data_IF_425046570625
#
_entry.id   IF_425046570625
#
_cell.length_a   1.000
_cell.length_b   1.000
_cell.length_c   1.000
_cell.angle_alpha   90.00
_cell.angle_beta   90.00
_cell.angle_gamma   90.00
#
_symmetry.space_group_name_H-M   'P 1'
#
loop_
_entity.id
_entity.type
_entity.pdbx_description
1 polymer ?
#
# COMPACT_ATOMS: atom_id res chain seq x y z
N UNK A 1 16.13 6.21 -33.97
CA UNK A 1 15.04 7.02 -33.03
C UNK A 1 14.23 8.17 -33.36
N UNK A 2 13.76 8.26 -34.57
CA UNK A 2 12.62 8.74 -35.09
C UNK A 2 11.11 8.26 -34.73
N UNK A 3 10.89 6.63 -34.41
CA UNK A 3 9.71 5.99 -33.90
C UNK A 3 9.23 6.90 -32.65
N UNK A 4 9.74 7.43 -31.61
CA UNK A 4 9.08 7.69 -30.73
C UNK A 4 8.83 9.36 -30.23
N UNK A 5 9.38 9.92 -31.40
CA UNK A 5 9.21 11.60 -31.93
C UNK A 5 8.02 11.66 -32.22
N UNK A 6 7.74 10.82 -33.63
CA UNK A 6 6.18 10.71 -33.71
C UNK A 6 5.20 10.42 -33.44
N UNK A 7 5.26 9.88 -32.34
CA UNK A 7 4.49 9.38 -31.04
C UNK A 7 3.93 10.06 -30.08
N UNK A 8 4.86 11.41 -29.94
CA UNK A 8 4.68 12.28 -29.13
C UNK A 8 4.91 11.73 -27.23
N UNK A 9 6.13 10.20 -27.47
CA UNK A 9 6.51 9.80 -26.32
C UNK A 9 8.04 10.70 -25.65
N UNK A 10 8.18 11.05 -24.30
CA UNK A 10 9.42 11.08 -24.04
C UNK A 10 10.10 10.63 -23.79
N UNK A 11 11.83 10.66 -24.30
CA UNK A 11 13.02 9.49 -23.95
C UNK A 11 12.83 8.85 -22.65
N UNK A 12 12.44 9.83 -21.84
CA UNK A 12 12.54 9.39 -20.61
C UNK A 12 11.69 8.34 -20.06
N UNK A 13 10.43 8.48 -20.27
CA UNK A 13 9.48 7.44 -20.30
C UNK A 13 9.19 5.79 -20.87
N UNK A 14 10.25 6.24 -22.22
CA UNK A 14 10.51 4.62 -22.80
C UNK A 14 11.72 4.00 -22.07
N UNK A 15 12.65 4.61 -21.47
CA UNK A 15 13.23 4.01 -20.76
C UNK A 15 13.14 3.79 -19.79
N UNK A 16 12.21 4.25 -18.80
CA UNK A 16 11.29 3.89 -17.61
C UNK A 16 10.40 2.47 -17.96
N UNK A 17 9.89 2.42 -19.15
CA UNK A 17 9.45 1.54 -19.39
C UNK A 17 10.04 -0.09 -20.01
N UNK A 18 11.80 0.49 -20.42
CA UNK A 18 12.32 -0.90 -20.96
C UNK A 18 13.12 -1.20 -19.46
N UNK A 19 13.67 -0.65 -18.65
CA UNK A 19 14.20 -0.93 -16.91
C UNK A 19 13.12 -1.85 -16.47
N UNK A 20 11.95 -0.93 -16.15
CA UNK A 20 10.69 -1.71 -15.45
C UNK A 20 10.54 -3.30 -15.98
N UNK A 21 10.61 -3.34 -17.45
CA UNK A 21 10.23 -4.89 -18.05
C UNK A 21 11.79 -5.34 -17.81
N UNK A 22 12.74 -5.20 -17.80
CA UNK A 22 13.83 -6.35 -17.89
C UNK A 22 13.61 -6.61 -16.04
N UNK A 23 13.69 -5.32 -15.11
CA UNK A 23 13.54 -5.95 -14.13
C UNK A 23 12.35 -6.98 -13.69
N UNK A 24 11.18 -6.29 -14.26
CA UNK A 24 9.38 -7.11 -13.40
C UNK A 24 9.11 -8.27 -14.50
N UNK A 25 9.09 -8.01 -15.54
CA UNK A 25 9.00 -8.85 -17.15
C UNK A 25 7.70 -8.43 -16.85
N UNK A 26 7.21 -7.20 -16.49
CA UNK A 26 5.91 -6.75 -16.67
C UNK A 26 5.75 -5.56 -17.15
N UNK A 27 4.81 -5.11 -18.64
CA UNK A 27 4.38 -4.42 -18.94
C UNK A 27 3.03 -3.31 -18.54
N UNK A 28 2.53 -3.55 -17.70
CA UNK A 28 1.76 -2.71 -17.28
C UNK A 28 2.36 -2.13 -15.48
N UNK A 29 1.21 -1.19 -14.83
CA UNK A 29 1.98 -0.16 -14.20
C UNK A 29 2.06 -1.05 -12.86
N UNK A 30 3.42 -0.86 -12.15
CA UNK A 30 3.48 -1.58 -11.12
C UNK A 30 2.81 -0.41 -9.85
N UNK A 31 1.93 -1.50 -8.72
CA UNK A 31 1.14 -1.21 -7.93
C UNK A 31 2.22 -0.06 -7.40
N UNK A 32 1.94 1.28 -7.02
CA UNK A 32 2.29 1.92 -6.32
C UNK A 32 2.66 1.59 -4.54
N UNK A 33 3.44 1.90 -3.75
CA UNK A 33 3.61 1.38 -2.83
C UNK A 33 2.47 2.41 -1.70
N UNK A 34 1.60 1.53 -0.84
CA UNK A 34 0.13 2.06 -0.15
C UNK A 34 0.98 2.71 0.99
N UNK A 35 0.33 3.66 1.63
CA UNK A 35 0.64 4.58 2.35
C UNK A 35 0.95 3.73 3.65
N UNK A 36 1.71 3.71 4.17
CA UNK A 36 2.34 3.46 5.62
C UNK A 36 1.67 3.48 6.41
N UNK A 37 1.33 2.16 6.96
CA UNK A 37 0.45 1.65 7.75
C UNK A 37 1.11 1.59 9.40
N UNK A 38 0.33 2.64 10.38
CA UNK A 38 0.80 2.42 11.67
C UNK A 38 0.65 0.98 12.63
N UNK A 39 -0.43 0.23 12.39
CA UNK A 39 -1.11 -1.22 12.12
C UNK A 39 -0.05 -2.10 11.26
N UNK A 40 0.61 -3.61 11.64
CA UNK A 40 0.73 -4.60 11.21
C UNK A 40 -0.66 -5.32 11.34
N UNK A 41 -0.40 -6.50 10.12
CA UNK A 41 -1.47 -7.03 9.62
C UNK A 41 -2.06 -8.18 11.15
N UNK A 42 -1.25 -8.63 11.65
CA UNK A 42 -1.36 -9.42 13.06
C UNK A 42 -2.33 -8.72 13.85
N UNK A 43 -1.78 -7.19 13.94
CA UNK A 43 -2.10 -6.47 15.07
C UNK A 43 -3.96 -6.06 14.52
N UNK A 44 -3.70 -5.73 13.70
CA UNK A 44 -5.12 -5.69 12.42
C UNK A 44 -6.19 -6.99 12.91
N UNK A 45 -5.83 -8.20 12.62
CA UNK A 45 -6.42 -8.67 12.81
C UNK A 45 -6.84 -9.42 14.14
N UNK A 46 -5.94 -9.07 15.34
CA UNK A 46 -6.50 -9.30 16.58
C UNK A 46 -7.67 -8.56 17.04
N UNK A 47 -7.79 -6.92 16.43
CA UNK A 47 -8.50 -6.09 16.42
C UNK A 47 -9.97 -6.52 16.34
N UNK A 48 -9.69 -6.64 14.80
CA UNK A 48 -10.87 -7.08 14.23
C UNK A 48 -11.41 -8.66 14.63
N UNK A 49 -11.17 -9.53 15.81
CA UNK A 49 -11.00 -10.62 16.66
C UNK A 49 -11.53 -9.87 17.49
N UNK A 50 -11.26 -8.82 18.74
CA UNK A 50 -11.87 -8.58 19.54
C UNK A 50 -13.21 -7.80 20.02
N UNK A 51 -12.99 -7.20 18.64
CA UNK A 51 -14.70 -6.36 18.36
C UNK A 51 -15.18 -7.21 17.90
N UNK A 52 -15.15 -8.36 17.07
CA UNK A 52 -16.23 -9.20 16.71
C UNK A 52 -16.61 -10.01 17.75
N UNK A 53 -16.52 -10.59 18.28
CA UNK A 53 -16.21 -11.41 19.79
C UNK A 53 -17.00 -10.88 20.78
N UNK A 54 -17.45 -9.53 20.47
CA UNK A 54 -18.22 -8.34 21.74
C UNK A 54 -17.38 -8.54 22.79
N UNK A 55 -16.32 -8.49 22.83
CA UNK A 55 -15.16 -8.80 24.06
C UNK A 55 -15.85 -7.83 25.23
N UNK A 56 -16.50 -6.64 25.31
CA UNK A 56 -17.22 -5.71 26.42
C UNK A 56 -15.42 -4.47 26.32
N UNK A 57 -14.49 -4.98 25.58
CA UNK A 57 -13.42 -4.33 25.77
C UNK A 57 -13.55 -2.75 25.23
N UNK A 58 -13.21 -1.91 25.73
CA UNK A 58 -13.27 0.20 24.98
C UNK A 58 -12.39 -0.07 23.94
N UNK A 59 -12.47 0.54 22.96
CA UNK A 59 -11.92 1.23 21.80
C UNK A 59 -10.87 2.26 22.53
N UNK A 60 -10.73 2.31 23.38
CA UNK A 60 -9.80 3.28 24.43
C UNK A 60 -8.92 1.99 25.10
N UNK A 61 -9.49 1.43 25.72
CA UNK A 61 -8.35 0.44 26.08
C UNK A 61 -7.31 -0.59 24.74
N UNK A 62 -8.33 -0.04 23.18
CA UNK A 62 -7.70 -1.02 22.68
C UNK A 62 -6.44 -0.14 21.88
N UNK A 63 -6.86 0.72 21.69
CA UNK A 63 -6.11 2.13 21.46
C UNK A 63 -4.36 2.36 22.26
N UNK A 64 -4.76 2.31 23.56
CA UNK A 64 -3.67 2.19 24.30
C UNK A 64 -2.61 1.24 24.31
N UNK A 65 -3.07 -0.10 23.89
CA UNK A 65 -2.32 -1.58 23.64
C UNK A 65 -1.77 -1.28 22.29
N UNK A 66 -2.06 -0.60 20.87
CA UNK A 66 -1.55 -0.85 20.18
C UNK A 66 -0.74 0.40 19.47
N UNK A 67 -0.97 1.30 20.70
CA UNK A 67 -0.71 3.22 20.26
C UNK A 67 -1.09 3.62 19.07
N UNK A 68 -2.67 3.56 19.17
CA UNK A 68 -2.97 4.07 18.21
C UNK A 68 -4.24 5.06 18.73
N UNK A 69 -4.23 5.81 18.16
CA UNK A 69 -5.59 6.57 17.61
C UNK A 69 -7.48 6.01 17.61
N UNK A 70 -7.87 6.09 19.59
CA UNK A 70 -9.50 5.36 19.51
C UNK A 70 -10.26 5.50 18.51
N UNK A 71 -10.26 6.89 18.06
CA UNK A 71 -10.90 6.90 16.76
C UNK A 71 -10.47 5.86 14.93
N UNK A 72 -9.60 5.75 15.30
CA UNK A 72 -8.64 4.87 13.90
C UNK A 72 -9.39 3.28 14.28
N UNK A 73 -9.85 3.15 15.54
CA UNK A 73 -10.34 1.52 15.58
C UNK A 73 -11.73 1.56 15.54
#
# INVERSE_FOLDING_TARGET
>A
MECFKKKGCCYSTVYRVIQRYVQFKATTDLPRSGRPRKLNNKQMKSIAFTVNNNSGISHRILSRRYNVDHRTI
#
